data_IF_210091406599
#
_entry.id   IF_210091406599
#
_cell.length_a   1.000
_cell.length_b   1.000
_cell.length_c   1.000
_cell.angle_alpha   90.00
_cell.angle_beta   90.00
_cell.angle_gamma   90.00
#
_symmetry.space_group_name_H-M   'P 1'
#
loop_
_entity.id
_entity.type
_entity.pdbx_description
1 polymer ?
#
# COMPACT_ATOMS: atom_id res chain seq x y z
N UNK A 1 2.10 -23.50 21.01
CA UNK A 1 1.67 -24.16 19.65
C UNK A 1 2.59 -23.35 18.70
N UNK A 2 3.00 -24.03 18.12
CA UNK A 2 3.91 -23.85 16.64
C UNK A 2 2.50 -24.18 15.39
N UNK A 3 1.89 -23.34 15.66
CA UNK A 3 1.30 -23.07 14.35
C UNK A 3 1.94 -22.52 12.87
N UNK A 4 2.19 -23.61 11.77
CA UNK A 4 3.36 -23.67 11.33
C UNK A 4 3.39 -22.33 10.29
N UNK A 5 4.31 -21.69 9.83
CA UNK A 5 4.64 -20.50 9.21
C UNK A 5 4.40 -20.95 7.78
N UNK A 6 3.07 -21.03 7.68
CA UNK A 6 3.00 -21.19 6.40
C UNK A 6 2.98 -20.02 5.40
N UNK A 7 4.00 -20.00 4.91
CA UNK A 7 4.99 -18.91 3.81
C UNK A 7 3.76 -19.69 2.49
N UNK A 8 2.60 -19.16 2.46
CA UNK A 8 1.80 -18.66 1.24
C UNK A 8 2.08 -17.62 0.15
N UNK A 9 1.37 -17.44 -0.89
CA UNK A 9 1.35 -16.87 -1.70
C UNK A 9 0.52 -15.10 -0.97
N UNK A 10 -0.61 -15.85 -0.23
CA UNK A 10 -1.50 -14.60 0.55
C UNK A 10 -1.02 -14.59 1.66
N UNK A 11 0.33 -14.97 2.48
CA UNK A 11 0.66 -14.28 3.40
C UNK A 11 1.92 -13.18 2.48
N UNK A 12 2.44 -13.43 1.60
CA UNK A 12 3.28 -12.49 1.49
C UNK A 12 2.87 -11.22 1.05
N UNK A 13 1.24 -11.44 0.00
CA UNK A 13 0.91 -10.24 -0.49
C UNK A 13 0.60 -9.58 1.24
N UNK A 14 0.31 -10.37 2.37
CA UNK A 14 0.11 -9.28 3.50
C UNK A 14 1.02 -8.68 3.72
N UNK A 15 2.33 -9.53 4.04
CA UNK A 15 3.26 -8.54 4.30
C UNK A 15 3.79 -7.34 3.40
N UNK A 16 3.69 -7.53 2.00
CA UNK A 16 3.70 -6.66 0.43
C UNK A 16 2.86 -5.13 1.40
N UNK A 17 1.73 -5.52 2.04
CA UNK A 17 0.69 -4.69 2.10
C UNK A 17 0.77 -4.24 3.05
N UNK A 18 1.86 -4.74 4.26
CA UNK A 18 2.60 -4.04 5.19
C UNK A 18 3.62 -3.04 5.27
N UNK A 19 4.73 -3.46 4.55
CA UNK A 19 5.67 -2.52 3.05
C UNK A 19 5.03 -1.15 2.36
N UNK A 20 4.03 -1.45 1.61
CA UNK A 20 3.43 -0.37 1.54
C UNK A 20 2.60 0.75 2.72
N UNK A 21 1.92 0.23 3.72
CA UNK A 21 1.59 1.05 4.35
C UNK A 21 2.95 1.67 4.84
N UNK A 22 3.86 1.23 5.72
CA UNK A 22 5.17 1.56 6.32
C UNK A 22 5.91 2.89 4.93
N UNK A 23 5.41 2.42 3.58
CA UNK A 23 6.15 3.66 2.82
C UNK A 23 5.40 5.00 2.66
N UNK A 24 4.02 4.47 2.86
CA UNK A 24 2.86 5.88 2.51
C UNK A 24 3.08 6.27 3.61
N UNK A 25 3.15 6.21 5.05
CA UNK A 25 3.67 6.76 6.15
C UNK A 25 4.36 7.03 7.11
N UNK A 26 5.69 6.52 6.38
CA UNK A 26 7.13 6.56 6.89
C UNK A 26 7.49 5.81 8.52
N UNK A 27 6.22 5.51 8.43
CA UNK A 27 6.45 4.92 9.85
C UNK A 27 6.80 3.18 10.00
N UNK A 28 7.15 2.53 10.95
CA UNK A 28 7.31 1.03 10.89
C UNK A 28 6.09 0.19 11.26
N UNK A 29 6.35 -0.73 10.84
CA UNK A 29 4.91 -1.72 10.98
C UNK A 29 4.80 -2.04 12.72
N UNK A 30 5.20 -1.73 13.10
CA UNK A 30 4.95 -1.65 14.54
C UNK A 30 5.68 -0.21 15.13
N UNK A 31 4.88 0.68 15.39
CA UNK A 31 5.55 1.84 16.01
C UNK A 31 5.10 2.33 17.12
N UNK A 32 5.83 3.29 18.09
CA UNK A 32 5.09 4.07 19.30
C UNK A 32 4.72 5.16 19.07
N UNK A 33 3.44 5.24 19.31
CA UNK A 33 2.65 6.37 18.52
C UNK A 33 2.46 7.45 19.84
N UNK A 34 2.52 8.94 19.47
CA UNK A 34 2.81 10.54 20.15
C UNK A 34 2.67 10.03 20.87
N UNK A 35 1.14 9.76 21.27
CA UNK A 35 0.49 9.71 22.69
C UNK A 35 0.85 8.78 24.17
N UNK A 36 2.13 8.07 23.46
CA UNK A 36 2.75 7.33 24.69
C UNK A 36 1.55 5.44 24.82
N UNK A 37 0.75 5.13 23.83
CA UNK A 37 -0.39 4.53 24.20
C UNK A 37 0.42 2.78 23.98
N UNK A 38 1.77 2.77 24.14
CA UNK A 38 2.77 1.39 23.99
C UNK A 38 2.79 1.33 22.32
N UNK A 39 2.78 0.11 21.87
CA UNK A 39 3.19 -0.13 20.47
C UNK A 39 2.04 -0.30 19.72
N UNK A 40 2.32 0.58 18.97
CA UNK A 40 0.47 0.44 17.82
C UNK A 40 0.83 -0.58 16.20
N UNK A 41 0.53 -1.05 15.48
CA UNK A 41 0.62 -1.65 14.03
C UNK A 41 0.52 -0.65 13.25
N UNK A 42 0.91 -0.69 12.51
CA UNK A 42 0.89 -0.07 10.93
C UNK A 42 -0.92 0.18 10.64
N UNK A 43 -1.28 -1.03 9.76
CA UNK A 43 -2.51 -1.71 9.62
C UNK A 43 -3.82 -1.00 10.24
N UNK A 44 -3.82 -0.92 11.80
CA UNK A 44 -4.63 -0.34 12.48
C UNK A 44 -4.71 0.80 12.45
N UNK A 45 -3.23 1.34 12.83
CA UNK A 45 -3.65 3.09 12.48
C UNK A 45 -4.23 3.65 11.49
N UNK A 46 -3.75 2.74 10.32
CA UNK A 46 -4.03 3.84 9.10
C UNK A 46 -5.67 3.55 8.36
N UNK A 47 -5.76 2.22 8.88
CA UNK A 47 -7.48 1.46 8.58
C UNK A 47 -8.75 2.61 8.27
N UNK A 48 -8.72 3.31 9.38
CA UNK A 48 -9.60 3.87 9.74
C UNK A 48 -9.78 5.16 8.93
N UNK A 49 -8.78 5.65 8.69
CA UNK A 49 -8.24 7.37 7.81
C UNK A 49 -8.19 6.71 6.30
N UNK A 50 -7.91 5.11 5.87
CA UNK A 50 -7.87 5.06 4.49
C UNK A 50 -9.22 4.67 4.14
N UNK A 51 -9.85 3.96 4.99
CA UNK A 51 -11.34 3.39 4.66
C UNK A 51 -12.65 4.58 4.62
N UNK A 52 -12.41 5.88 5.70
CA UNK A 52 -12.94 6.97 5.05
C UNK A 52 -12.82 8.13 4.07
N UNK A 53 -11.63 7.52 3.30
CA UNK A 53 -11.27 7.90 2.16
C UNK A 53 -10.14 9.24 2.94
N UNK A 54 -9.38 9.50 4.13
CA UNK A 54 -8.89 10.53 4.70
C UNK A 54 -7.26 10.34 4.42
N UNK A 55 -6.78 9.70 2.94
CA UNK A 55 -5.26 9.33 3.16
C UNK A 55 -4.45 10.37 3.46
N UNK A 56 -4.77 11.44 3.06
CA UNK A 56 -4.01 12.62 3.34
C UNK A 56 -3.26 12.55 4.80
N UNK A 57 -4.19 12.04 6.05
CA UNK A 57 -3.88 11.96 7.28
C UNK A 57 -2.83 11.08 7.73
N UNK A 58 -2.37 10.03 7.17
CA UNK A 58 -1.72 9.43 7.23
C UNK A 58 -0.20 8.86 6.32
N UNK A 59 -0.43 10.25 5.54
CA UNK A 59 0.99 10.50 4.70
C UNK A 59 1.96 11.08 5.57
N UNK A 60 3.39 10.35 4.93
CA UNK A 60 4.71 10.50 5.80
C UNK A 60 5.04 12.17 5.35
N UNK A 61 4.86 13.07 6.33
CA UNK A 61 5.10 14.57 6.49
C UNK A 61 6.07 15.08 6.38
N UNK A 62 7.01 13.69 5.88
CA UNK A 62 8.14 14.42 5.80
C UNK A 62 8.79 14.22 4.64
N UNK A 63 7.19 13.81 3.26
CA UNK A 63 7.69 13.88 1.67
C UNK A 63 6.53 14.94 1.51
N UNK A 64 7.22 15.71 -0.03
CA UNK A 64 5.84 16.35 0.04
C UNK A 64 4.71 16.13 -0.31
N UNK A 65 3.87 16.69 0.35
CA UNK A 65 2.45 16.21 -0.69
C UNK A 65 2.17 15.84 -1.90
N UNK A 66 1.18 15.09 -2.12
CA UNK A 66 0.91 15.09 -3.60
C UNK A 66 -0.14 16.17 -3.96
N UNK A 67 0.36 16.34 -5.51
CA UNK A 67 -0.14 17.32 -6.33
C UNK A 67 -1.58 16.48 -6.72
N UNK A 68 -2.96 17.63 -7.25
CA UNK A 68 -3.55 17.37 -7.69
C UNK A 68 -3.69 15.68 -8.83
N UNK A 69 -2.72 15.17 -9.42
CA UNK A 69 -2.92 14.09 -10.48
C UNK A 69 -2.29 12.90 -9.82
N UNK A 70 -1.18 13.33 -8.65
CA UNK A 70 -0.40 12.84 -7.63
C UNK A 70 -1.51 11.62 -6.41
N UNK A 71 -2.56 12.44 -6.54
CA UNK A 71 -3.39 12.44 -4.99
C UNK A 71 -3.90 11.13 -5.55
N UNK A 72 -4.75 11.23 -6.53
CA UNK A 72 -5.45 9.61 -7.17
C UNK A 72 -4.49 8.24 -6.91
N UNK A 73 -3.47 8.51 -7.60
CA UNK A 73 -2.20 7.48 -7.68
C UNK A 73 -1.96 6.79 -5.78
N UNK A 74 -1.54 8.45 -4.91
CA UNK A 74 -1.25 7.99 -3.56
C UNK A 74 -2.74 6.86 -3.01
N UNK A 75 -4.03 7.40 -3.52
CA UNK A 75 -5.17 7.10 -3.22
C UNK A 75 -5.60 4.79 -3.90
N UNK A 76 -5.34 4.94 -4.74
CA UNK A 76 -4.72 3.65 -5.25
C UNK A 76 -4.29 3.12 -4.78
N UNK A 77 -2.36 3.20 -4.14
CA UNK A 77 -1.83 2.71 -3.90
C UNK A 77 -1.98 2.52 -2.07
N UNK A 78 -2.95 3.28 -1.42
CA UNK A 78 -3.17 3.02 -0.11
C UNK A 78 -4.29 2.10 -0.01
N UNK A 79 -5.56 1.91 -0.97
CA UNK A 79 -6.35 1.17 -0.99
C UNK A 79 -5.60 -0.41 -1.43
N UNK A 80 -4.91 -0.09 -2.24
CA UNK A 80 -4.26 -1.70 -2.11
C UNK A 80 -3.63 -2.37 -1.17
N UNK A 81 -2.87 -1.15 -0.50
CA UNK A 81 -2.05 -1.92 0.69
C UNK A 81 -3.22 -2.34 1.48
N UNK A 82 -3.89 -1.41 1.92
CA UNK A 82 -5.28 -2.00 3.12
C UNK A 82 -6.22 -3.45 2.36
N UNK A 83 -6.51 -3.83 0.96
CA UNK A 83 -7.31 -5.03 0.31
C UNK A 83 -5.76 -5.98 0.49
N UNK A 84 -4.64 -5.58 0.68
CA UNK A 84 -3.39 -6.69 0.69
C UNK A 84 -3.49 -7.18 2.06
N UNK A 85 -3.79 -6.23 3.57
CA UNK A 85 -3.58 -6.37 4.64
C UNK A 85 -4.96 -6.89 5.43
N UNK A 86 -5.99 -7.19 4.75
CA UNK A 86 -7.35 -7.64 4.65
C UNK A 86 -6.96 -9.21 5.49
N UNK A 87 -7.79 -8.85 6.72
CA UNK A 87 -7.50 -9.96 8.08
C UNK A 87 -8.34 -11.98 7.36
N UNK A 88 -9.19 -11.65 6.10
CA UNK A 88 -9.38 -13.26 5.53
C UNK A 88 -8.51 -12.91 4.35
N UNK A 89 -7.80 -13.80 4.68
CA UNK A 89 -6.66 -14.55 3.65
C UNK A 89 -7.09 -14.43 2.24
N UNK A 90 -8.51 -14.89 1.95
CA UNK A 90 -9.06 -15.53 0.49
C UNK A 90 -9.78 -13.69 -0.10
N UNK A 91 -9.97 -12.51 0.92
CA UNK A 91 -10.64 -11.52 0.17
C UNK A 91 -8.92 -10.88 -0.45
N UNK A 92 -7.99 -11.02 0.30
CA UNK A 92 -6.77 -10.73 -0.23
C UNK A 92 -6.14 -10.50 -1.47
N UNK A 93 -5.76 -9.70 -2.79
CA UNK A 93 -5.95 -9.56 -4.07
C UNK A 93 -4.60 -10.64 -4.45
N UNK A 94 -4.52 -11.04 -5.72
CA UNK A 94 -3.16 -11.77 -6.36
C UNK A 94 -2.35 -10.53 -6.22
N UNK A 95 -1.37 -11.21 -6.35
CA UNK A 95 0.07 -10.00 -6.88
C UNK A 95 0.26 -9.73 -7.75
N UNK A 96 -0.51 -10.20 -9.07
CA UNK A 96 -0.98 -9.62 -10.54
C UNK A 96 -1.34 -8.53 -10.36
N UNK A 97 -3.04 -8.52 -9.30
CA UNK A 97 -3.36 -7.56 -9.07
C UNK A 97 -3.47 -6.46 -8.25
N UNK A 98 -1.93 -6.83 -7.36
CA UNK A 98 -1.28 -5.76 -6.75
C UNK A 98 -0.57 -4.70 -7.80
N UNK A 99 -0.01 -5.34 -8.48
CA UNK A 99 0.75 -4.89 -9.88
C UNK A 99 0.39 -4.09 -10.84
N UNK A 100 -0.94 -4.70 -11.30
CA UNK A 100 -1.67 -3.93 -12.07
C UNK A 100 -2.21 -2.66 -11.64
N UNK A 101 -2.74 -2.28 -10.20
CA UNK A 101 -3.18 -1.36 -9.28
C UNK A 101 -2.26 -0.25 -8.82
N UNK A 102 -0.73 -0.82 -8.68
CA UNK A 102 0.49 0.27 -8.89
C UNK A 102 1.16 0.64 -9.79
N UNK A 103 0.37 -0.03 -11.25
CA UNK A 103 0.77 0.44 -12.69
C UNK A 103 0.21 1.40 -13.25
N UNK A 104 -1.39 0.94 -12.73
CA UNK A 104 -2.42 2.26 -13.02
C UNK A 104 -1.74 3.67 -11.80
N UNK A 105 -1.19 3.32 -10.93
CA UNK A 105 -0.69 4.62 -10.00
C UNK A 105 0.44 5.20 -10.46
N UNK A 106 1.07 4.62 -11.08
CA UNK A 106 2.45 4.95 -11.40
C UNK A 106 2.20 5.61 -12.58
N UNK A 107 1.35 5.12 -13.73
CA UNK A 107 0.95 6.01 -14.73
C UNK A 107 -0.28 7.44 -14.56
N UNK A 108 -0.86 7.36 -13.42
CA UNK A 108 -0.92 8.95 -12.60
C UNK A 108 -0.16 10.05 -12.96
N UNK A 109 1.27 9.15 -12.04
CA UNK A 109 2.29 10.16 -11.52
C UNK A 109 2.84 10.49 -13.16
N UNK A 110 2.97 9.76 -14.02
CA UNK A 110 3.71 10.00 -15.29
C UNK A 110 3.38 10.88 -16.24
N UNK A 111 1.62 11.29 -15.67
CA UNK A 111 0.91 12.21 -16.75
C UNK A 111 0.94 11.69 -18.14
N UNK A 112 0.26 11.83 -18.88
CA UNK A 112 -0.15 11.81 -20.68
C UNK A 112 1.07 12.18 -21.47
N UNK A 113 1.94 11.73 -20.67
CA UNK A 113 3.58 11.79 -21.96
C UNK A 113 4.38 10.19 -21.71
N UNK A 114 4.43 9.83 -22.84
CA UNK A 114 5.30 8.68 -22.80
C UNK A 114 4.45 7.24 -23.33
N UNK A 115 4.33 7.28 -24.41
CA UNK A 115 3.69 6.19 -25.25
C UNK A 115 4.32 4.31 -24.59
N UNK A 116 4.04 3.82 -23.94
CA UNK A 116 4.52 2.31 -23.68
C UNK A 116 4.97 1.87 -24.74
N UNK A 117 6.17 1.80 -24.81
CA UNK A 117 6.52 0.94 -25.86
C UNK A 117 6.71 -0.68 -25.26
N UNK A 118 5.86 -1.25 -25.30
CA UNK A 118 6.48 -3.16 -24.81
C UNK A 118 7.18 -3.27 -25.47
N UNK A 119 8.33 -2.82 -24.39
CA UNK A 119 9.81 -4.21 -24.33
C UNK A 119 8.99 -5.44 -24.77
N UNK A 120 8.50 -6.12 -25.47
CA UNK A 120 8.47 -7.62 -25.96
C UNK A 120 7.98 -7.39 -27.38
N UNK A 121 9.43 -6.90 -28.12
CA UNK A 121 9.86 -7.46 -29.68
C UNK A 121 10.75 -8.59 -29.60
N UNK A 122 10.18 -9.67 -29.68
CA UNK A 122 10.53 -10.79 -30.21
C UNK A 122 11.04 -10.60 -31.26
N UNK A 123 12.80 -11.20 -31.31
CA UNK A 123 13.32 -11.68 -32.69
C UNK A 123 13.17 -13.08 -32.07
#
# INVERSE_FOLDING_TARGET
SYVLKVLTTKSDVYGFGVVLLELLTGKRAVFKDVEGNGPTGVVEYTGPFIMAGEVWKVLDKRVKQPIMNESEAVEILAYTAMMCVNLEGKERPTMSDVISNLEKALALCKGSSGTFSPIYSFN
#
